data_IF_064660628961
#
_entry.id   IF_064660628961
#
_cell.length_a   1.000
_cell.length_b   1.000
_cell.length_c   1.000
_cell.angle_alpha   90.00
_cell.angle_beta   90.00
_cell.angle_gamma   90.00
#
_symmetry.space_group_name_H-M   'P 1'
#
loop_
_entity.id
_entity.type
_entity.pdbx_description
1 polymer ?
#
# COMPACT_ATOMS: atom_id res chain seq x y z
N UNK A 1 -44.03 49.09 -35.24
CA UNK A 1 -43.37 50.42 -34.84
C UNK A 1 -41.76 50.16 -35.33
N UNK A 2 -40.59 50.77 -35.66
CA UNK A 2 -40.17 51.98 -35.82
C UNK A 2 -39.71 52.47 -34.10
N UNK A 3 -38.76 53.43 -34.15
CA UNK A 3 -37.81 54.24 -35.10
C UNK A 3 -36.27 53.89 -35.12
N UNK A 4 -35.66 53.89 -35.94
CA UNK A 4 -34.63 55.29 -36.47
C UNK A 4 -33.97 55.74 -35.29
N UNK A 5 -32.41 55.74 -35.55
CA UNK A 5 -31.68 56.42 -36.50
C UNK A 5 -31.14 58.40 -35.37
N UNK A 6 -30.75 59.14 -35.50
CA UNK A 6 -29.05 58.84 -36.82
C UNK A 6 -28.09 59.18 -35.98
N UNK A 7 -26.80 59.77 -36.13
CA UNK A 7 -26.14 60.35 -37.67
C UNK A 7 -24.77 59.88 -37.58
N UNK A 8 -23.66 60.42 -38.57
CA UNK A 8 -23.71 61.00 -39.36
C UNK A 8 -22.62 61.88 -39.06
N UNK A 9 -21.56 62.79 -39.48
CA UNK A 9 -21.24 62.64 -40.94
C UNK A 9 -19.62 62.67 -41.69
N UNK A 10 -19.30 62.44 -42.62
CA UNK A 10 -18.06 62.91 -43.79
C UNK A 10 -17.13 63.93 -43.07
N UNK A 11 -15.79 63.57 -43.50
CA UNK A 11 -15.03 63.92 -44.85
C UNK A 11 -13.83 63.09 -44.94
N UNK A 12 -12.94 62.91 -46.27
CA UNK A 12 -13.68 62.79 -47.87
C UNK A 12 -12.50 64.17 -48.60
N UNK A 13 -12.36 63.67 -49.60
CA UNK A 13 -11.54 64.43 -51.19
C UNK A 13 -10.38 64.99 -50.44
N UNK A 14 -9.01 64.91 -51.31
CA UNK A 14 -8.81 64.68 -52.65
C UNK A 14 -7.34 63.77 -52.95
N UNK A 15 -7.30 63.43 -54.22
CA UNK A 15 -7.57 63.71 -55.66
C UNK A 15 -6.55 64.31 -56.68
N UNK A 16 -6.13 63.40 -57.02
CA UNK A 16 -5.27 63.03 -58.35
C UNK A 16 -4.41 64.58 -58.53
N UNK A 17 -3.30 64.77 -58.14
CA UNK A 17 -2.39 65.58 -58.76
C UNK A 17 -0.95 65.46 -58.87
N UNK A 18 -0.42 64.78 -59.59
CA UNK A 18 1.25 64.98 -59.39
C UNK A 18 1.73 64.15 -60.72
N UNK A 19 0.97 62.75 -61.65
CA UNK A 19 1.18 62.73 -62.54
C UNK A 19 1.20 63.16 -63.59
N UNK A 20 1.98 64.51 -63.55
CA UNK A 20 2.54 65.08 -64.61
C UNK A 20 3.66 66.08 -64.89
N UNK A 21 5.10 65.43 -64.32
CA UNK A 21 6.31 66.04 -64.94
C UNK A 21 7.59 64.91 -64.86
N UNK A 22 7.35 63.18 -64.27
CA UNK A 22 8.32 62.58 -64.25
C UNK A 22 8.43 62.32 -65.95
N UNK A 23 8.23 62.30 -67.04
CA UNK A 23 8.03 61.89 -68.33
C UNK A 23 9.27 62.86 -68.97
N UNK A 24 10.42 62.63 -69.21
CA UNK A 24 11.70 63.45 -69.67
C UNK A 24 13.21 63.67 -68.52
N UNK A 25 13.49 62.93 -67.94
CA UNK A 25 14.95 62.93 -67.54
C UNK A 25 15.38 61.50 -67.12
N UNK A 26 16.94 60.78 -67.35
CA UNK A 26 17.03 59.63 -66.42
C UNK A 26 17.66 60.04 -65.28
N UNK A 27 17.59 59.69 -64.05
CA UNK A 27 17.84 59.66 -62.86
C UNK A 27 18.05 58.45 -61.98
N UNK A 28 18.28 57.59 -62.51
CA UNK A 28 18.08 55.91 -61.79
C UNK A 28 19.36 55.80 -60.24
N UNK A 29 19.87 56.57 -60.08
CA UNK A 29 20.54 56.36 -58.88
C UNK A 29 20.74 56.96 -57.65
N UNK A 30 19.79 57.73 -57.33
CA UNK A 30 20.10 58.57 -56.14
C UNK A 30 18.74 58.63 -55.13
N UNK A 31 18.24 57.09 -55.12
CA UNK A 31 16.68 56.79 -54.61
C UNK A 31 17.54 56.02 -53.27
N UNK A 32 18.44 55.21 -53.98
CA UNK A 32 18.80 54.02 -52.96
C UNK A 32 19.92 55.05 -52.02
N UNK A 33 20.25 56.15 -52.37
CA UNK A 33 21.49 56.82 -52.06
C UNK A 33 20.70 57.51 -50.32
N UNK A 34 19.33 57.92 -50.78
CA UNK A 34 18.62 59.10 -49.91
C UNK A 34 18.41 57.49 -48.49
N UNK A 35 17.61 56.58 -49.13
CA UNK A 35 16.93 55.21 -48.31
C UNK A 35 18.37 55.58 -47.64
N UNK A 36 19.15 55.11 -47.44
CA UNK A 36 20.39 54.65 -46.73
C UNK A 36 20.64 55.76 -45.21
N UNK A 37 20.30 56.99 -45.93
CA UNK A 37 20.82 58.34 -44.89
C UNK A 37 19.40 58.38 -44.33
N UNK A 38 18.87 57.75 -44.23
CA UNK A 38 17.16 58.42 -43.60
C UNK A 38 17.40 57.28 -42.25
N UNK A 39 17.07 55.63 -42.75
CA UNK A 39 17.61 54.46 -42.15
C UNK A 39 18.85 54.51 -41.12
N UNK A 40 19.46 55.27 -39.81
CA UNK A 40 20.01 55.81 -39.38
C UNK A 40 20.56 53.53 -38.57
N UNK A 41 21.75 53.17 -39.33
CA UNK A 41 22.13 52.23 -38.19
C UNK A 41 22.32 52.11 -36.67
N UNK A 42 21.94 51.25 -36.32
CA UNK A 42 22.07 51.23 -34.97
C UNK A 42 23.55 51.14 -34.66
N UNK A 43 23.89 52.14 -33.38
CA UNK A 43 25.16 52.53 -33.50
C UNK A 43 25.76 51.26 -32.84
N UNK A 44 26.92 50.92 -32.55
CA UNK A 44 27.90 50.13 -32.13
C UNK A 44 27.49 49.90 -30.09
N UNK A 45 27.12 51.33 -29.78
CA UNK A 45 26.36 51.02 -28.22
C UNK A 45 25.24 50.64 -28.16
N UNK A 46 24.20 50.39 -29.25
CA UNK A 46 22.85 50.24 -29.51
C UNK A 46 23.03 48.60 -29.37
N UNK A 47 23.81 47.98 -30.55
CA UNK A 47 23.77 46.76 -30.67
C UNK A 47 24.35 45.59 -29.53
N UNK A 48 25.24 46.31 -28.54
CA UNK A 48 25.82 45.61 -27.63
C UNK A 48 25.15 46.12 -26.89
N UNK A 49 24.15 47.13 -26.50
CA UNK A 49 22.88 47.24 -25.98
C UNK A 49 21.42 45.52 -25.81
N UNK A 50 21.66 45.40 -26.67
CA UNK A 50 20.91 44.27 -27.45
C UNK A 50 21.61 43.09 -26.99
N UNK A 51 22.67 42.65 -27.47
CA UNK A 51 23.04 41.81 -27.45
C UNK A 51 23.35 41.71 -25.60
N UNK A 52 23.56 42.39 -24.54
CA UNK A 52 23.44 42.54 -23.26
C UNK A 52 22.15 41.98 -22.52
N UNK A 53 21.15 42.74 -23.09
CA UNK A 53 19.45 42.38 -22.76
C UNK A 53 19.27 41.09 -23.39
N UNK A 54 19.81 40.86 -24.65
CA UNK A 54 19.54 39.05 -24.91
C UNK A 54 20.47 38.40 -24.11
N UNK A 55 21.50 38.32 -23.94
CA UNK A 55 22.29 37.66 -22.77
C UNK A 55 21.81 37.45 -21.43
N UNK A 56 21.01 39.00 -20.99
CA UNK A 56 20.17 38.54 -19.75
C UNK A 56 19.05 38.12 -19.71
N UNK A 57 18.14 37.67 -20.58
CA UNK A 57 17.08 37.19 -20.76
C UNK A 57 17.53 35.40 -20.71
N UNK A 58 18.54 34.97 -21.73
CA UNK A 58 18.91 33.68 -21.93
C UNK A 58 19.33 33.47 -20.26
N UNK A 59 19.94 34.19 -19.41
CA UNK A 59 20.52 34.18 -18.04
C UNK A 59 18.92 33.86 -17.19
N UNK A 60 17.84 34.62 -17.56
CA UNK A 60 16.95 34.78 -16.75
C UNK A 60 15.90 33.21 -17.63
N UNK A 61 16.18 32.81 -18.26
CA UNK A 61 15.71 31.55 -18.93
C UNK A 61 16.07 30.44 -18.46
N UNK A 62 17.00 30.50 -18.34
CA UNK A 62 18.13 29.29 -17.30
C UNK A 62 18.23 29.57 -16.51
N UNK A 63 18.04 30.57 -15.23
CA UNK A 63 17.71 30.67 -13.99
C UNK A 63 16.34 29.71 -13.91
N UNK A 64 15.40 30.23 -15.04
CA UNK A 64 13.98 30.02 -14.80
C UNK A 64 13.95 28.35 -15.07
N UNK A 65 14.53 27.55 -16.00
CA UNK A 65 14.94 26.17 -16.48
C UNK A 65 15.39 25.34 -14.99
N UNK A 66 16.03 26.36 -14.05
CA UNK A 66 17.33 25.52 -13.26
C UNK A 66 16.12 25.32 -11.97
N UNK A 67 15.50 26.69 -12.20
CA UNK A 67 14.31 26.68 -10.34
C UNK A 67 13.03 25.70 -10.70
N UNK A 68 12.72 25.90 -12.01
CA UNK A 68 11.73 24.63 -12.45
C UNK A 68 12.00 23.24 -12.34
N UNK A 69 13.24 22.85 -12.71
CA UNK A 69 13.92 21.76 -12.57
C UNK A 69 13.62 21.03 -10.89
N UNK A 70 14.58 22.04 -10.39
CA UNK A 70 14.81 21.64 -8.63
C UNK A 70 12.85 22.17 -8.23
N UNK A 71 12.08 22.55 -8.34
CA UNK A 71 10.41 22.51 -8.10
C UNK A 71 9.98 21.37 -8.53
N UNK A 72 10.41 20.59 -9.32
CA UNK A 72 9.84 19.26 -9.62
C UNK A 72 10.58 17.89 -8.85
N UNK A 73 11.86 18.27 -8.15
CA UNK A 73 12.29 17.47 -7.54
C UNK A 73 11.92 17.94 -6.19
N UNK A 74 11.90 18.79 -5.87
CA UNK A 74 11.03 19.17 -4.45
C UNK A 74 9.76 19.42 -4.14
N UNK A 75 8.81 18.36 -5.52
CA UNK A 75 7.57 17.88 -5.56
C UNK A 75 7.33 16.45 -4.96
N UNK A 76 8.72 15.88 -5.22
CA UNK A 76 8.66 14.46 -4.65
C UNK A 76 8.82 14.22 -3.32
N UNK A 77 8.01 14.27 -2.24
CA UNK A 77 7.35 14.43 -0.79
C UNK A 77 8.68 13.59 -0.05
N UNK A 78 9.60 14.29 0.47
CA UNK A 78 10.54 13.38 1.33
C UNK A 78 9.85 12.39 2.45
N UNK A 79 8.32 12.23 2.36
CA UNK A 79 8.08 11.15 3.46
C UNK A 79 7.07 10.12 2.93
N UNK A 80 6.88 9.03 3.35
CA UNK A 80 6.43 8.29 2.17
C UNK A 80 4.69 8.84 3.06
N UNK A 81 3.73 9.08 1.74
CA UNK A 81 2.77 9.37 1.48
C UNK A 81 2.20 7.93 1.39
N UNK A 82 1.04 7.81 2.17
CA UNK A 82 -0.28 6.41 2.30
C UNK A 82 -0.24 6.95 0.83
N UNK A 83 0.10 6.17 -0.29
CA UNK A 83 -0.24 5.63 -1.71
C UNK A 83 -1.37 5.29 -1.37
N UNK A 84 -2.95 5.90 -1.66
CA UNK A 84 -3.82 5.04 -2.05
C UNK A 84 -3.70 4.03 -3.22
N UNK A 85 -3.79 2.69 -3.16
CA UNK A 85 -3.68 1.31 -4.04
C UNK A 85 -3.68 2.05 -5.39
N UNK A 86 -2.65 2.28 -6.25
CA UNK A 86 -2.95 2.17 -7.75
C UNK A 86 -3.25 0.74 -8.29
N UNK A 87 -4.16 0.81 -9.05
CA UNK A 87 -4.71 -0.59 -9.09
C UNK A 87 -3.57 -1.08 -10.43
N UNK A 88 -2.49 -1.60 -10.20
CA UNK A 88 -2.12 -3.02 -11.15
C UNK A 88 -3.04 -4.17 -10.85
N UNK A 89 -4.23 -4.40 -11.71
CA UNK A 89 -5.50 -4.99 -10.75
C UNK A 89 -5.25 -6.53 -11.43
N UNK A 90 -4.83 -7.18 -10.64
CA UNK A 90 -4.53 -8.73 -10.61
C UNK A 90 -5.87 -9.16 -9.66
N UNK A 91 -6.21 -9.91 -10.84
CA UNK A 91 -7.75 -10.14 -10.55
C UNK A 91 -7.41 -11.40 -9.38
N UNK A 92 -7.29 -11.08 -8.14
CA UNK A 92 -6.88 -12.07 -7.19
C UNK A 92 -6.94 -11.40 -5.94
N UNK A 93 -7.99 -12.38 -4.96
CA UNK A 93 -8.56 -12.15 -3.68
C UNK A 93 -7.27 -12.63 -2.44
N UNK A 94 -7.30 -11.84 -1.80
CA UNK A 94 -6.13 -11.83 -1.12
C UNK A 94 -7.14 -12.49 0.36
N UNK A 95 -6.78 -14.20 0.61
CA UNK A 95 -7.71 -14.38 2.05
C UNK A 95 -7.01 -14.63 3.25
N UNK A 96 -6.85 -13.52 4.20
CA UNK A 96 -6.87 -13.51 5.48
C UNK A 96 -7.70 -14.64 6.08
N UNK A 97 -6.64 -15.12 7.17
CA UNK A 97 -7.14 -15.73 8.08
C UNK A 97 -6.38 -15.52 9.41
N UNK A 98 -7.70 -15.23 10.35
CA UNK A 98 -6.87 -14.87 11.82
C UNK A 98 -8.24 -15.53 12.77
N UNK A 99 -7.21 -16.30 13.51
CA UNK A 99 -7.41 -16.79 14.71
C UNK A 99 -7.60 -16.14 15.70
N UNK A 100 -8.50 -16.03 16.44
CA UNK A 100 -9.12 -14.58 17.82
C UNK A 100 -9.72 -15.48 18.96
N UNK A 101 -9.69 -15.11 20.13
CA UNK A 101 -10.08 -15.60 21.23
C UNK A 101 -10.61 -15.19 22.72
N UNK A 102 -11.49 -15.27 23.45
CA UNK A 102 -12.25 -14.14 24.13
C UNK A 102 -10.44 -13.60 25.51
N UNK A 103 -10.41 -12.51 25.62
CA UNK A 103 -9.52 -11.67 26.21
C UNK A 103 -9.90 -10.21 25.99
N UNK A 104 -9.41 -9.65 26.85
CA UNK A 104 -9.69 -8.79 27.21
C UNK A 104 -9.46 -7.61 25.92
N UNK A 105 -8.35 -7.80 25.85
CA UNK A 105 -8.12 -6.29 24.80
C UNK A 105 -8.50 -6.54 22.62
N UNK A 106 -8.95 -8.09 23.16
CA UNK A 106 -9.77 -8.24 21.83
C UNK A 106 -10.29 -8.01 20.81
N UNK A 107 -11.41 -6.53 21.54
CA UNK A 107 -12.62 -5.54 20.63
C UNK A 107 -11.37 -4.71 20.29
N UNK A 108 -10.56 -3.74 20.83
CA UNK A 108 -9.60 -3.07 20.01
C UNK A 108 -8.51 -4.00 19.40
N UNK A 109 -8.26 -4.76 19.71
CA UNK A 109 -7.11 -5.97 18.73
C UNK A 109 -7.73 -5.94 17.38
N UNK A 110 -9.04 -6.53 17.39
CA UNK A 110 -9.78 -6.76 15.80
C UNK A 110 -9.85 -5.18 15.55
N UNK A 111 -10.55 -4.52 16.35
CA UNK A 111 -10.52 -2.82 15.34
C UNK A 111 -9.80 -2.46 15.19
N UNK A 112 -8.56 -2.45 15.45
CA UNK A 112 -7.20 -2.28 14.74
C UNK A 112 -6.58 -2.91 13.31
N UNK A 113 -7.07 -4.08 13.42
CA UNK A 113 -6.97 -5.32 12.14
C UNK A 113 -8.46 -4.60 11.47
N UNK A 114 -9.27 -4.55 11.62
CA UNK A 114 -10.44 -4.11 11.25
C UNK A 114 -10.35 -2.65 10.50
N UNK A 115 -9.36 -1.90 10.77
CA UNK A 115 -9.67 -0.15 10.23
C UNK A 115 -8.31 -0.17 9.25
N UNK A 116 -7.67 -0.94 9.50
CA UNK A 116 -6.36 -1.45 8.36
C UNK A 116 -6.59 -2.67 7.06
N UNK A 117 -7.15 -3.19 7.31
CA UNK A 117 -8.41 -4.52 6.58
C UNK A 117 -8.96 -3.43 5.28
N UNK A 118 -9.95 -2.90 5.97
CA UNK A 118 -11.18 -1.96 5.15
C UNK A 118 -10.51 -1.19 4.00
N UNK A 119 -9.28 -0.86 4.19
CA UNK A 119 -8.32 -0.17 3.20
C UNK A 119 -7.41 -0.98 1.76
N UNK A 120 -8.01 -2.10 2.11
CA UNK A 120 -7.18 -2.98 1.15
C UNK A 120 -8.49 -3.52 0.33
N UNK A 121 -8.61 -3.88 -1.16
CA UNK A 121 -9.66 -3.98 -2.12
C UNK A 121 -9.48 -5.61 -2.36
N UNK A 122 -10.63 -6.22 -2.54
CA UNK A 122 -10.31 -7.33 -3.02
C UNK A 122 -9.74 -8.55 -1.79
N UNK A 123 -9.82 -8.25 -0.71
CA UNK A 123 -9.72 -9.32 0.03
C UNK A 123 -10.98 -10.00 1.20
N UNK A 124 -10.92 -11.03 1.35
CA UNK A 124 -11.89 -12.09 2.05
C UNK A 124 -11.07 -12.37 3.43
N UNK A 125 -12.12 -12.04 4.44
CA UNK A 125 -11.55 -11.69 5.71
C UNK A 125 -11.74 -13.08 6.92
N UNK A 126 -11.18 -14.49 7.03
CA UNK A 126 -11.86 -15.61 7.50
C UNK A 126 -11.30 -15.39 9.06
N UNK A 127 -12.19 -15.00 10.00
CA UNK A 127 -12.48 -15.23 11.13
C UNK A 127 -12.89 -16.29 12.10
N UNK A 128 -11.91 -17.20 12.78
CA UNK A 128 -12.08 -17.83 13.37
C UNK A 128 -12.03 -17.98 14.84
N UNK A 129 -13.12 -18.15 15.59
CA UNK A 129 -13.01 -18.12 17.72
C UNK A 129 -12.57 -19.39 18.09
N UNK A 130 -11.65 -19.08 18.65
CA UNK A 130 -11.82 -20.43 19.95
C UNK A 130 -13.12 -20.38 21.13
N UNK A 131 -14.19 -20.70 20.48
CA UNK A 131 -15.12 -20.78 21.67
C UNK A 131 -16.02 -21.52 21.07
N UNK A 132 -17.12 -21.73 21.34
CA UNK A 132 -18.25 -22.90 21.25
C UNK A 132 -19.00 -22.12 20.21
N UNK A 133 -19.22 -20.85 20.25
CA UNK A 133 -20.11 -19.68 19.56
C UNK A 133 -19.37 -18.39 19.14
N UNK A 134 -20.04 -18.61 17.78
CA UNK A 134 -20.10 -16.63 17.55
C UNK A 134 -20.15 -15.61 18.52
N UNK A 135 -19.48 -14.52 18.30
CA UNK A 135 -20.22 -13.31 19.59
C UNK A 135 -20.81 -12.27 18.61
N UNK A 136 -21.62 -11.22 18.94
CA UNK A 136 -22.30 -10.22 18.23
C UNK A 136 -21.12 -9.19 18.12
N UNK A 137 -20.41 -8.66 19.15
CA UNK A 137 -19.20 -7.66 19.48
C UNK A 137 -18.64 -7.56 18.33
N UNK A 138 -17.91 -9.26 17.98
CA UNK A 138 -16.75 -9.12 16.57
C UNK A 138 -17.45 -9.49 15.31
N UNK A 139 -18.59 -10.01 15.14
CA UNK A 139 -20.10 -9.59 13.78
C UNK A 139 -19.58 -8.27 13.82
N UNK A 140 -20.03 -7.52 14.60
CA UNK A 140 -20.40 -5.53 14.33
C UNK A 140 -19.55 -5.37 14.07
N UNK A 141 -17.88 -6.09 14.13
CA UNK A 141 -16.74 -5.26 13.86
C UNK A 141 -16.77 -5.57 12.39
N UNK A 142 -16.98 -7.05 12.09
CA UNK A 142 -16.65 -7.21 10.49
C UNK A 142 -17.54 -6.74 9.36
N UNK A 143 -19.39 -6.62 10.10
CA UNK A 143 -19.97 -6.02 8.83
C UNK A 143 -19.61 -4.39 8.82
N UNK A 144 -19.16 -4.00 9.89
CA UNK A 144 -18.61 -2.56 9.42
C UNK A 144 -17.10 -2.28 8.79
N UNK A 145 -16.74 -3.37 8.37
CA UNK A 145 -15.74 -3.28 7.32
C UNK A 145 -16.30 -3.02 6.35
N UNK A 146 -17.26 -3.45 5.85
CA UNK A 146 -17.89 -3.50 4.23
C UNK A 146 -17.19 -4.48 3.54
N UNK A 147 -15.90 -5.17 3.79
CA UNK A 147 -15.80 -6.66 3.49
C UNK A 147 -16.56 -7.72 3.19
N UNK A 148 -16.52 -8.56 2.70
CA UNK A 148 -16.40 -10.27 2.47
C UNK A 148 -15.66 -10.65 3.55
N UNK A 149 -16.46 -11.46 4.57
CA UNK A 149 -15.85 -12.21 5.36
C UNK A 149 -16.54 -13.74 5.84
N UNK A 150 -15.70 -14.72 6.60
CA UNK A 150 -16.62 -15.62 7.09
C UNK A 150 -16.33 -15.69 8.56
N UNK A 151 -16.95 -15.79 9.11
CA UNK A 151 -16.90 -15.98 10.38
C UNK A 151 -17.78 -17.11 11.33
N UNK A 152 -16.64 -18.07 12.06
CA UNK A 152 -17.19 -19.31 12.76
C UNK A 152 -16.38 -18.93 14.53
N UNK A 153 -17.38 -20.20 14.74
CA UNK A 153 -16.23 -20.52 16.13
C UNK A 153 -15.54 -22.25 16.21
N UNK A 154 -14.83 -21.91 16.56
CA UNK A 154 -13.86 -23.87 16.68
C UNK A 154 -13.22 -23.67 17.85
N UNK A 155 -14.03 -23.93 18.82
CA UNK A 155 -12.83 -24.08 20.12
C UNK A 155 -12.11 -25.26 20.06
N UNK A 156 -10.40 -24.54 20.36
CA UNK A 156 -9.37 -25.57 20.60
C UNK A 156 -9.70 -27.21 20.94
N UNK A 157 -10.22 -27.95 19.99
CA UNK A 157 -9.51 -29.45 20.04
C UNK A 157 -8.89 -29.74 20.52
N UNK A 158 -9.03 -31.63 21.83
CA UNK A 158 -8.30 -31.97 22.46
C UNK A 158 -6.91 -32.11 21.89
N UNK A 159 -5.41 -31.90 22.54
CA UNK A 159 -4.12 -32.41 21.85
C UNK A 159 -3.69 -30.84 21.31
N UNK A 160 -4.47 -30.25 20.51
CA UNK A 160 -4.03 -29.00 20.08
C UNK A 160 -3.85 -27.91 20.79
N UNK A 161 -2.36 -26.90 20.52
CA UNK A 161 -1.90 -25.97 21.05
C UNK A 161 -2.59 -24.58 21.42
N UNK A 162 -3.11 -24.02 22.59
CA UNK A 162 -4.05 -22.43 22.51
C UNK A 162 -3.32 -21.86 22.16
N UNK A 163 -3.03 -21.77 20.58
CA UNK A 163 -1.94 -20.77 19.79
C UNK A 163 -2.85 -20.45 18.27
N UNK A 164 -3.94 -20.62 18.21
CA UNK A 164 -4.61 -20.49 16.76
C UNK A 164 -4.50 -21.44 15.78
N UNK A 165 -3.77 -22.63 16.36
CA UNK A 165 -3.46 -23.92 15.41
C UNK A 165 -4.70 -24.57 14.75
N UNK A 166 -5.43 -24.97 15.83
CA UNK A 166 -6.87 -25.31 15.29
C UNK A 166 -7.47 -24.41 14.51
N UNK A 167 -7.66 -22.87 15.16
CA UNK A 167 -8.72 -22.19 14.24
C UNK A 167 -8.23 -22.05 12.44
N UNK A 168 -6.65 -22.10 12.46
CA UNK A 168 -6.19 -21.74 10.89
C UNK A 168 -6.11 -23.26 10.00
N UNK A 169 -6.26 -23.92 11.44
CA UNK A 169 -6.19 -25.65 10.54
C UNK A 169 -8.21 -25.77 9.93
N UNK A 170 -8.37 -24.82 10.54
CA UNK A 170 -10.42 -25.00 10.64
C UNK A 170 -10.35 -24.30 8.80
N UNK A 171 -9.90 -22.48 9.03
CA UNK A 171 -9.69 -21.73 7.69
C UNK A 171 -9.30 -22.90 7.11
N UNK A 172 -7.94 -24.06 6.96
CA UNK A 172 -7.43 -24.05 5.78
C UNK A 172 -8.35 -25.53 5.23
N UNK A 173 -9.57 -25.90 5.76
CA UNK A 173 -10.17 -27.27 5.60
C UNK A 173 -11.39 -26.06 5.09
N UNK A 174 -12.06 -24.93 5.45
CA UNK A 174 -13.31 -24.16 5.18
C UNK A 174 -12.37 -23.39 4.02
N UNK A 175 -11.53 -23.05 3.36
CA UNK A 175 -11.06 -22.25 2.17
C UNK A 175 -11.15 -23.73 0.92
N UNK A 176 -10.80 -24.84 1.26
CA UNK A 176 -11.21 -26.22 0.57
C UNK A 176 -12.42 -26.35 -0.10
N UNK A 177 -13.01 -26.50 1.05
CA UNK A 177 -14.40 -26.77 0.69
C UNK A 177 -15.43 -25.38 0.30
N UNK A 178 -14.95 -24.25 0.47
CA UNK A 178 -15.87 -23.13 -0.07
C UNK A 178 -15.12 -22.09 -0.95
N UNK A 179 -13.93 -22.22 -1.53
CA UNK A 179 -13.06 -21.67 -2.39
C UNK A 179 -13.73 -20.56 -3.73
N UNK A 180 -15.27 -21.28 -4.14
CA UNK A 180 -15.96 -20.62 -4.93
C UNK A 180 -16.66 -19.67 -4.70
N UNK A 181 -17.07 -18.92 -3.23
CA UNK A 181 -17.62 -18.49 -2.07
C UNK A 181 -16.47 -17.08 -1.48
N UNK A 182 -15.52 -17.64 -1.37
CA UNK A 182 -14.61 -16.80 -1.05
C UNK A 182 -14.04 -16.28 -2.47
N UNK A 183 -13.80 -16.46 -3.33
CA UNK A 183 -13.46 -15.85 -4.99
C UNK A 183 -14.58 -14.97 -5.14
N UNK A 184 -15.86 -15.45 -4.88
CA UNK A 184 -17.19 -14.67 -6.06
C UNK A 184 -16.93 -15.13 -7.23
N UNK A 185 -17.51 -14.52 -8.02
CA UNK A 185 -17.77 -14.47 -9.25
C UNK A 185 -16.55 -14.20 -10.04
N UNK A 186 -15.84 -12.67 -9.74
CA UNK A 186 -15.10 -11.94 -10.50
C UNK A 186 -13.75 -13.18 -10.40
N UNK A 187 -13.11 -13.48 -9.36
CA UNK A 187 -11.94 -14.16 -8.92
C UNK A 187 -11.37 -15.21 -9.58
N UNK A 188 -9.94 -15.75 -10.04
CA UNK A 188 -9.57 -17.32 -10.11
C UNK A 188 -8.59 -17.22 -9.35
N UNK A 189 -8.09 -16.37 -8.56
CA UNK A 189 -6.85 -16.66 -8.00
C UNK A 189 -6.84 -16.01 -7.03
N UNK A 190 -6.22 -16.52 -6.12
CA UNK A 190 -5.98 -15.84 -4.57
C UNK A 190 -5.11 -16.23 -3.78
N UNK A 191 -4.13 -15.86 -2.62
CA UNK A 191 -2.95 -15.80 -1.82
C UNK A 191 -3.62 -15.98 -0.45
N UNK A 192 -3.69 -16.77 0.65
CA UNK A 192 -4.03 -17.15 2.12
C UNK A 192 -2.67 -16.23 2.69
N UNK A 193 -3.01 -15.52 3.88
CA UNK A 193 -2.34 -15.21 5.13
C UNK A 193 -3.03 -14.92 6.05
N UNK A 194 -1.80 -15.62 6.92
CA UNK A 194 -2.12 -16.03 8.49
C UNK A 194 -1.91 -14.78 9.29
N UNK A 195 -2.88 -13.98 9.39
CA UNK A 195 -2.92 -13.00 9.53
C UNK A 195 -3.91 -13.11 11.42
N UNK A 196 -2.25 -12.89 12.33
CA UNK A 196 -2.92 -12.49 13.96
C UNK A 196 -3.68 -11.36 14.17
N UNK A 197 -4.92 -11.49 15.10
CA UNK A 197 -4.98 -10.18 15.60
C UNK A 197 -4.67 -8.98 16.39
N UNK A 198 -3.44 -9.67 17.30
CA UNK A 198 -2.54 -8.69 17.82
C UNK A 198 -1.20 -7.79 17.22
N UNK A 199 -1.26 -8.53 15.78
CA UNK A 199 0.01 -7.96 15.62
C UNK A 199 -0.30 -6.40 14.40
N UNK A 200 1.10 -5.70 14.03
CA UNK A 200 0.68 -4.87 13.08
C UNK A 200 1.25 -4.51 12.01
N UNK A 201 0.31 -3.96 11.07
CA UNK A 201 0.39 -4.19 9.28
C UNK A 201 0.26 -2.97 8.63
N UNK A 202 1.11 -2.83 7.95
CA UNK A 202 1.18 -1.91 6.48
C UNK A 202 0.55 -2.62 5.65
N UNK A 203 -0.19 -1.44 5.05
CA UNK A 203 -0.75 -1.61 4.24
C UNK A 203 -0.62 -2.32 3.17
N UNK A 204 0.77 -1.63 2.45
CA UNK A 204 1.96 -2.04 1.57
C UNK A 204 2.11 -2.91 1.47
N UNK A 205 1.52 -4.65 3.05
CA UNK A 205 2.19 -5.69 3.08
C UNK A 205 1.25 -6.21 2.23
N UNK A 206 -0.17 -5.86 2.19
CA UNK A 206 -1.32 -6.47 1.59
C UNK A 206 -1.35 -6.31 -0.19
N UNK A 207 -0.64 -4.83 -0.42
CA UNK A 207 -0.57 -4.53 -1.71
C UNK A 207 0.47 -4.62 -2.57
N UNK A 208 1.97 -4.63 -1.83
CA UNK A 208 2.75 -4.50 -2.45
C UNK A 208 3.66 -6.22 -2.39
N UNK A 209 3.18 -6.80 -1.36
CA UNK A 209 4.15 -8.31 -0.90
C UNK A 209 3.15 -9.34 -1.28
N UNK A 210 1.47 -9.47 -0.21
CA UNK A 210 0.91 -10.66 -0.44
C UNK A 210 0.47 -10.80 -1.75
N UNK A 211 -0.37 -9.56 -2.47
CA UNK A 211 -1.31 -9.84 -3.65
C UNK A 211 -0.31 -10.40 -4.97
N UNK A 212 1.07 -10.30 -4.58
CA UNK A 212 1.79 -10.50 -5.87
C UNK A 212 2.84 -11.83 -6.01
N UNK A 213 2.15 -12.69 -4.47
CA UNK A 213 2.94 -14.36 -4.67
C UNK A 213 2.14 -15.02 -5.74
N UNK A 214 2.94 -15.85 -5.84
CA UNK A 214 3.04 -16.97 -7.32
C UNK A 214 2.87 -17.98 -6.10
N UNK A 215 3.91 -18.53 -5.62
CA UNK A 215 3.86 -19.73 -4.47
C UNK A 215 4.08 -19.65 -3.20
N UNK A 216 5.17 -18.89 -2.61
CA UNK A 216 5.21 -18.72 -1.35
C UNK A 216 6.22 -17.50 -1.01
N UNK A 217 5.69 -16.45 -0.52
CA UNK A 217 5.93 -15.35 -0.43
C UNK A 217 6.72 -15.24 0.96
N UNK A 218 7.76 -14.77 1.01
CA UNK A 218 8.45 -14.49 2.47
C UNK A 218 8.75 -12.93 2.51
N UNK A 219 8.92 -12.38 3.73
CA UNK A 219 9.38 -11.02 4.16
C UNK A 219 9.93 -10.73 5.59
N UNK A 220 10.43 -9.64 5.66
CA UNK A 220 11.06 -9.19 7.42
C UNK A 220 9.96 -9.48 8.07
N UNK A 221 9.96 -10.06 9.23
CA UNK A 221 8.89 -9.10 10.57
C UNK A 221 9.59 -8.26 11.52
N UNK A 222 9.07 -7.62 12.12
CA UNK A 222 9.53 -6.72 13.10
C UNK A 222 9.09 -7.69 14.10
N UNK A 223 10.20 -7.17 15.82
CA UNK A 223 9.92 -7.32 16.76
C UNK A 223 9.63 -9.07 16.98
N UNK A 224 9.76 -9.87 16.63
CA UNK A 224 9.97 -11.29 16.82
C UNK A 224 11.55 -12.15 17.31
N UNK A 225 10.92 -13.43 17.42
CA UNK A 225 12.16 -14.29 17.55
C UNK A 225 12.98 -14.18 18.83
N UNK A 226 12.49 -12.92 20.00
CA UNK A 226 13.50 -12.14 20.46
C UNK A 226 14.47 -11.27 20.21
N UNK A 227 13.99 -10.60 19.21
CA UNK A 227 15.01 -9.83 17.80
C UNK A 227 14.54 -8.42 17.68
N UNK A 228 15.04 -7.34 17.35
CA UNK A 228 14.27 -6.36 16.35
C UNK A 228 13.64 -6.45 15.08
N UNK A 229 14.46 -7.38 14.41
CA UNK A 229 14.06 -7.55 13.66
C UNK A 229 14.27 -9.28 13.00
N UNK A 230 13.59 -10.05 12.55
CA UNK A 230 13.77 -11.44 11.12
C UNK A 230 13.54 -11.67 10.18
N UNK A 231 14.48 -11.99 9.01
CA UNK A 231 14.31 -11.65 8.01
C UNK A 231 14.59 -13.11 7.24
N UNK A 232 14.30 -13.12 5.94
CA UNK A 232 15.33 -13.69 4.89
C UNK A 232 16.77 -13.35 4.69
N UNK A 233 17.94 -14.39 4.23
CA UNK A 233 19.11 -13.90 3.97
C UNK A 233 19.02 -14.14 2.55
N UNK A 234 18.99 -13.28 1.47
CA UNK A 234 18.62 -13.22 -0.44
C UNK A 234 19.75 -13.16 -0.58
N UNK A 235 20.51 -13.95 -1.61
CA UNK A 235 21.52 -13.69 -2.29
C UNK A 235 21.53 -14.34 -3.53
N UNK A 236 21.43 -13.74 -4.57
CA UNK A 236 20.88 -13.36 -6.00
C UNK A 236 19.70 -13.84 -6.69
N UNK A 237 18.72 -13.07 -5.63
CA UNK A 237 17.13 -13.04 -5.69
C UNK A 237 16.35 -14.84 -4.93
N UNK A 238 17.50 -15.26 -4.05
CA UNK A 238 17.25 -16.23 -3.86
C UNK A 238 17.29 -16.24 -2.21
N UNK A 239 16.23 -17.23 -1.40
CA UNK A 239 16.32 -17.25 -0.06
C UNK A 239 17.82 -18.35 0.36
N UNK A 240 18.85 -18.19 1.02
CA UNK A 240 20.00 -19.01 1.19
C UNK A 240 20.24 -19.40 2.70
N UNK A 241 19.25 -18.54 3.67
CA UNK A 241 19.40 -18.76 4.98
C UNK A 241 18.33 -18.10 5.42
N UNK A 242 17.88 -17.91 6.93
CA UNK A 242 17.49 -16.96 7.64
C UNK A 242 18.46 -15.96 8.30
N UNK A 243 18.18 -15.09 8.86
CA UNK A 243 17.95 -14.25 9.72
C UNK A 243 17.86 -14.23 11.04
N UNK A 244 17.65 -15.04 11.92
CA UNK A 244 17.14 -15.15 12.85
C UNK A 244 17.93 -15.74 14.22
N UNK A 245 17.70 -15.35 15.46
CA UNK A 245 17.98 -16.04 16.97
C UNK A 245 17.61 -16.83 17.25
N UNK A 246 16.16 -17.28 17.10
CA UNK A 246 15.63 -18.49 17.59
C UNK A 246 15.39 -19.70 16.43
N UNK A 247 16.31 -21.25 16.72
CA UNK A 247 16.04 -21.74 15.46
C UNK A 247 16.35 -21.40 14.54
N UNK A 248 17.68 -21.26 14.34
CA UNK A 248 18.05 -21.00 12.62
C UNK A 248 18.18 -21.73 11.39
N UNK A 249 18.38 -23.45 11.55
CA UNK A 249 18.21 -24.47 11.59
C UNK A 249 17.11 -25.00 10.88
N UNK A 250 15.67 -24.66 11.03
CA UNK A 250 14.34 -24.70 10.61
C UNK A 250 14.56 -24.64 9.23
N UNK A 251 13.50 -25.52 8.10
CA UNK A 251 13.80 -25.30 6.51
C UNK A 251 13.06 -23.85 6.26
N UNK A 252 11.99 -23.60 6.93
CA UNK A 252 11.45 -22.32 7.20
C UNK A 252 11.63 -21.58 8.18
N UNK A 253 12.78 -21.30 8.38
CA UNK A 253 12.90 -20.01 9.85
C UNK A 253 12.08 -19.17 10.03
N UNK A 254 10.93 -18.52 9.63
CA UNK A 254 9.74 -17.57 9.67
C UNK A 254 9.05 -17.20 10.64
N UNK A 255 8.55 -16.26 10.89
CA UNK A 255 7.38 -16.38 12.11
C UNK A 255 5.83 -16.28 10.66
N UNK A 256 4.80 -16.64 11.67
CA UNK A 256 3.35 -16.47 10.93
C UNK A 256 3.14 -15.51 10.22
N UNK A 257 3.20 -14.13 10.54
CA UNK A 257 2.81 -13.16 10.28
C UNK A 257 4.19 -13.00 8.75
N UNK A 258 5.19 -13.63 8.49
CA UNK A 258 6.35 -13.47 7.71
C UNK A 258 5.89 -13.95 5.97
N UNK A 259 4.91 -15.07 5.91
CA UNK A 259 4.46 -15.51 4.87
C UNK A 259 3.49 -15.55 4.53
N UNK A 260 3.20 -15.51 3.00
CA UNK A 260 2.09 -16.18 2.40
C UNK A 260 1.79 -17.19 0.98
N UNK A 261 1.06 -17.76 1.36
CA UNK A 261 0.98 -19.11 0.05
C UNK A 261 -0.24 -18.73 -0.76
N UNK A 262 0.17 -18.84 -2.22
CA UNK A 262 -0.77 -19.41 -2.99
C UNK A 262 -1.83 -19.77 -2.71
N UNK A 263 -3.43 -19.50 -3.28
CA UNK A 263 -4.42 -20.18 -2.80
C UNK A 263 -4.15 -22.11 -3.48
N UNK A 264 -3.63 -22.16 -4.88
CA UNK A 264 -3.64 -23.03 -5.44
C UNK A 264 -2.73 -24.61 -4.71
N UNK A 265 -1.85 -24.20 -4.22
CA UNK A 265 -0.83 -24.59 -2.55
C UNK A 265 -1.90 -25.12 -2.22
N UNK A 266 -2.57 -23.98 -1.17
CA UNK A 266 -3.47 -24.68 -0.11
C UNK A 266 -4.74 -25.65 -0.75
N UNK A 267 -4.73 -25.56 -2.09
CA UNK A 267 -6.49 -26.49 -2.58
C UNK A 267 -5.80 -28.10 -3.22
N UNK A 268 -4.53 -27.27 -3.51
CA UNK A 268 -3.74 -28.90 -3.86
C UNK A 268 -3.01 -30.08 -2.62
N UNK A 269 -3.14 -29.38 -1.47
CA UNK A 269 -2.24 -30.14 -0.37
C UNK A 269 -3.84 -30.28 0.38
N UNK A 270 -3.47 -31.34 1.40
CA UNK A 270 -4.46 -31.26 2.63
C UNK A 270 -3.94 -31.05 3.76
N UNK A 271 -2.55 -30.43 3.73
CA UNK A 271 -1.91 -29.67 4.91
C UNK A 271 -2.44 -29.04 5.79
N UNK A 272 -1.94 -29.21 7.17
CA UNK A 272 -2.96 -28.50 8.15
C UNK A 272 -1.41 -27.85 9.49
N UNK A 273 -2.18 -27.58 10.51
CA UNK A 273 -1.01 -26.77 11.56
C UNK A 273 -0.71 -28.21 12.39
N UNK A 274 -1.52 -29.01 12.55
CA UNK A 274 -1.67 -30.13 13.65
C UNK A 274 -1.72 -29.87 15.33
N UNK A 275 -0.77 -30.85 15.97
CA UNK A 275 -1.43 -30.84 17.46
C UNK A 275 0.31 -30.53 17.83
N UNK A 276 1.44 -31.05 17.12
CA UNK A 276 2.82 -30.44 17.50
C UNK A 276 3.63 -30.33 16.00
N UNK A 277 5.09 -29.30 15.87
CA UNK A 277 5.68 -29.34 14.53
C UNK A 277 7.18 -29.75 15.51
N UNK A 278 7.62 -30.80 15.65
CA UNK A 278 8.99 -31.02 15.66
C UNK A 278 10.08 -31.04 14.80
N UNK A 279 9.41 -30.52 13.58
CA UNK A 279 10.56 -30.02 12.62
C UNK A 279 11.00 -28.81 12.74
N UNK A 280 10.10 -28.52 12.85
CA UNK A 280 9.94 -26.44 13.26
C UNK A 280 10.48 -26.14 14.78
N UNK A 281 10.48 -27.61 15.76
CA UNK A 281 11.22 -26.71 17.00
C UNK A 281 10.24 -26.66 17.58
N UNK A 282 8.92 -26.89 17.32
CA UNK A 282 7.56 -26.27 18.42
C UNK A 282 7.18 -25.22 17.47
N UNK A 283 7.25 -24.53 17.16
CA UNK A 283 7.00 -23.36 16.02
C UNK A 283 6.17 -24.48 14.78
N UNK A 284 4.91 -24.38 14.29
CA UNK A 284 4.56 -24.79 13.43
C UNK A 284 4.76 -24.63 11.76
N UNK A 285 4.75 -23.67 11.78
CA UNK A 285 5.14 -22.55 9.91
C UNK A 285 5.82 -23.70 9.36
N UNK A 286 7.17 -23.89 10.15
CA UNK A 286 7.65 -25.40 9.14
C UNK A 286 7.24 -26.46 8.69
N UNK A 287 6.30 -27.40 9.58
CA UNK A 287 5.94 -28.31 9.16
C UNK A 287 4.88 -27.79 8.42
N UNK A 288 3.62 -26.76 8.42
CA UNK A 288 2.98 -26.77 7.41
C UNK A 288 3.50 -26.53 5.95
N UNK A 289 4.24 -25.91 5.73
CA UNK A 289 4.88 -25.45 4.44
C UNK A 289 5.57 -26.57 3.74
N UNK A 290 6.06 -27.55 4.90
CA UNK A 290 6.96 -28.92 4.38
C UNK A 290 5.87 -29.97 4.08
N UNK A 291 4.43 -29.97 4.90
CA UNK A 291 3.78 -30.74 4.63
C UNK A 291 2.67 -30.20 3.09
N UNK A 292 2.71 -29.10 2.78
CA UNK A 292 2.18 -28.58 1.69
C UNK A 292 3.32 -28.39 0.55
N UNK A 293 4.50 -29.59 1.13
CA UNK A 293 5.70 -30.11 -0.52
C UNK A 293 5.96 -28.68 -0.84
N UNK A 294 6.14 -27.95 -0.14
CA UNK A 294 7.16 -26.95 -0.47
C UNK A 294 8.72 -26.68 -0.14
N UNK A 295 9.79 -26.53 -0.63
CA UNK A 295 10.98 -26.84 -0.68
C UNK A 295 11.00 -24.75 -0.40
N UNK A 296 12.67 -24.91 0.06
CA UNK A 296 13.27 -23.46 0.19
C UNK A 296 13.62 -22.79 -1.09
N UNK A 297 13.47 -23.50 -2.62
CA UNK A 297 13.84 -23.08 -3.75
C UNK A 297 12.52 -22.17 -4.08
N UNK A 298 11.26 -23.06 -3.87
CA UNK A 298 10.28 -21.96 -3.84
C UNK A 298 9.99 -21.03 -3.46
N UNK A 299 10.56 -20.04 -2.77
CA UNK A 299 10.28 -19.23 -1.75
C UNK A 299 10.67 -17.82 -3.06
N UNK A 300 9.88 -16.92 -2.82
CA UNK A 300 10.15 -15.53 -3.28
C UNK A 300 10.46 -14.65 -2.51
N UNK A 301 11.47 -14.20 -2.25
CA UNK A 301 11.83 -13.34 -1.13
C UNK A 301 10.87 -11.54 -1.70
N UNK A 302 10.66 -10.62 -0.52
CA UNK A 302 9.83 -9.48 -0.73
C UNK A 302 10.52 -8.45 0.17
N UNK A 303 10.63 -7.43 0.01
CA UNK A 303 11.57 -6.62 0.49
C UNK A 303 12.97 -6.68 1.02
N UNK A 304 13.68 -7.40 -0.30
CA UNK A 304 15.08 -7.39 0.04
C UNK A 304 15.55 -6.60 -1.37
N UNK A 305 14.89 -5.85 -2.00
CA UNK A 305 15.35 -5.06 -3.36
C UNK A 305 16.39 -3.88 -3.23
N UNK A 306 15.93 -3.32 -1.82
CA UNK A 306 16.86 -2.12 -1.46
C UNK A 306 18.06 -2.64 -0.51
N UNK A 307 19.66 -2.00 -0.99
CA UNK A 307 20.68 -2.58 -0.76
C UNK A 307 20.93 -1.98 1.30
N UNK A 308 20.29 -0.90 1.16
CA UNK A 308 20.07 -0.06 2.50
C UNK A 308 19.07 0.10 2.81
N UNK A 309 17.84 0.64 3.85
CA UNK A 309 16.79 1.61 4.54
C UNK A 309 15.41 0.44 4.22
N UNK A 310 15.64 -1.10 4.16
CA UNK A 310 14.66 -1.85 3.83
C UNK A 310 13.80 -1.77 4.69
N UNK A 311 12.55 -1.48 4.14
CA UNK A 311 11.11 -1.17 5.29
C UNK A 311 10.98 -2.33 5.69
N UNK A 312 10.37 -2.40 6.54
CA UNK A 312 9.59 -3.79 7.65
C UNK A 312 8.16 -3.44 7.18
N UNK A 313 7.16 -4.05 6.70
CA UNK A 313 5.84 -4.00 6.90
C UNK A 313 5.11 -4.93 7.74
N UNK A 314 5.64 -5.56 8.79
CA UNK A 314 4.59 -6.06 9.78
C UNK A 314 5.89 -6.40 11.17
N UNK A 315 4.93 -6.33 12.22
CA UNK A 315 5.48 -6.46 13.10
C UNK A 315 4.60 -7.54 14.20
N UNK A 316 5.27 -8.32 14.39
CA UNK A 316 4.62 -9.28 16.03
C UNK A 316 4.39 -8.76 17.37
N UNK A 317 3.49 -7.41 17.63
CA UNK A 317 3.58 -7.07 18.24
C UNK A 317 2.47 -7.56 19.32
N UNK A 318 2.40 -7.31 20.64
CA UNK A 318 1.05 -7.75 21.62
C UNK A 318 0.17 -6.83 22.44
N UNK A 319 -0.73 -6.96 22.59
CA UNK A 319 -1.24 -5.57 23.85
C UNK A 319 -1.01 -6.38 24.96
N UNK A 320 -0.38 -5.51 26.08
CA UNK A 320 -0.37 -5.94 27.04
C UNK A 320 -1.41 -5.93 27.89
N UNK A 321 -1.81 -7.00 28.80
CA UNK A 321 -3.11 -7.30 29.61
C UNK A 321 -3.02 -5.90 30.80
N UNK A 322 -4.45 -5.01 30.25
CA UNK A 322 -4.91 -4.11 31.42
C UNK A 322 -5.16 -4.23 32.48
N UNK A 323 -4.14 -3.35 33.29
CA UNK A 323 -4.49 -3.28 34.83
C UNK A 323 -5.60 -2.63 35.23
N UNK A 324 -6.60 -3.39 35.35
CA UNK A 324 -8.10 -2.69 35.81
C UNK A 324 -8.28 -2.88 37.58
N UNK A 325 -8.12 -1.73 37.98
CA UNK A 325 -8.64 -1.38 39.26
C UNK A 325 -9.88 -1.92 40.04
N UNK A 326 -9.64 -3.71 40.60
CA UNK A 326 -10.84 -4.24 40.67
C UNK A 326 -11.20 -2.51 42.18
N UNK A 327 -12.98 -2.65 42.13
CA UNK A 327 -13.16 -1.33 42.99
C UNK A 327 -13.84 -2.28 44.61
N UNK A 328 -12.98 -1.47 45.51
CA UNK A 328 -12.97 -1.95 46.49
C UNK A 328 -14.00 -1.20 47.21
N UNK A 329 -15.43 -1.69 46.91
CA UNK A 329 -16.17 -1.50 47.54
C UNK A 329 -16.66 -3.02 48.48
N UNK A 330 -17.02 -2.68 49.56
CA UNK A 330 -17.25 -3.16 50.91
C UNK A 330 -18.03 -4.72 50.15
N UNK A 331 -17.65 -6.20 49.88
CA UNK A 331 -18.62 -6.92 49.58
C UNK A 331 -17.62 -7.86 50.35
N UNK A 332 -18.21 -9.20 50.61
CA UNK A 332 -17.21 -10.42 51.10
C UNK A 332 -16.72 -11.50 50.12
N UNK A 333 -16.70 -10.99 48.94
CA UNK A 333 -16.61 -11.47 48.33
C UNK A 333 -16.24 -10.89 46.70
N UNK A 334 -15.34 -11.21 46.03
CA UNK A 334 -14.49 -10.64 44.72
C UNK A 334 -15.51 -10.77 43.98
N UNK A 335 -16.09 -9.29 43.58
CA UNK A 335 -16.71 -9.09 42.14
C UNK A 335 -15.73 -10.27 41.00
N UNK A 336 -16.52 -11.04 40.22
CA UNK A 336 -16.10 -11.17 39.05
C UNK A 336 -15.47 -10.08 37.80
N UNK A 337 -14.39 -10.05 36.80
CA UNK A 337 -14.40 -9.27 35.94
C UNK A 337 -15.50 -9.45 35.37
N UNK A 338 -16.25 -8.28 34.22
CA UNK A 338 -17.07 -8.52 33.96
C UNK A 338 -17.29 -9.24 32.57
N UNK A 339 -18.40 -10.36 32.72
CA UNK A 339 -18.82 -11.51 31.56
C UNK A 339 -18.48 -10.86 30.21
N UNK A 340 -18.84 -9.63 29.98
CA UNK A 340 -18.49 -8.81 28.65
C UNK A 340 -17.37 -8.01 28.70
N UNK A 341 -16.43 -8.40 29.60
CA UNK A 341 -15.01 -7.63 29.47
C UNK A 341 -15.24 -6.06 28.97
N UNK A 342 -16.07 -4.99 28.85
CA UNK A 342 -16.39 -4.18 28.27
C UNK A 342 -16.57 -4.03 27.38
N UNK A 343 -16.41 -5.20 26.56
CA UNK A 343 -17.11 -5.24 25.20
C UNK A 343 -18.65 -4.59 24.43
N UNK A 344 -19.08 -4.32 25.52
CA UNK A 344 -20.36 -3.38 25.48
C UNK A 344 -20.66 -2.34 26.69
N UNK A 345 -21.36 -1.11 27.00
CA UNK A 345 -21.91 -0.56 27.82
C UNK A 345 -23.29 -1.52 28.09
N UNK A 346 -23.48 -1.73 29.14
CA UNK A 346 -25.04 -2.39 29.87
C UNK A 346 -25.57 -1.14 30.06
N UNK A 347 -27.01 -1.02 29.57
CA UNK A 347 -27.86 0.61 29.61
C UNK A 347 -28.66 0.10 30.65
#
# INVERSE_FOLDING_TARGET
>A
MSSKSSDDDKIKVFGDKLESQALQKGCEEDIEKHCRRCIGYPTMRTMNKLKKYGMYTLFFMFIFLVVFQFSEDVRQPAYPVFKRSETNQTNRMIIVVTPTYKRMTRIADMLRMANTLSHVKDLHWIVIEDGNKTIPAVQDILDRTGLPYTYQAHKTALGYPRRGWYQRTMALKLIRSNTSQILGQDHQEGVVYFGDDDNSYDIRLFTDYIRNVKTLGIWAVGLVGGTVVEAPKVVDGKVTAFNVKWNPKRRFAVDMAGFAVNLKVVLNSDAVFGTSCKRGGGAPETCLLEDMGLEREDIEPFGYEKTKDREIFVWHTKTSTPNIVQSKKNQTKPVPPPDTFGYFVEV
#
